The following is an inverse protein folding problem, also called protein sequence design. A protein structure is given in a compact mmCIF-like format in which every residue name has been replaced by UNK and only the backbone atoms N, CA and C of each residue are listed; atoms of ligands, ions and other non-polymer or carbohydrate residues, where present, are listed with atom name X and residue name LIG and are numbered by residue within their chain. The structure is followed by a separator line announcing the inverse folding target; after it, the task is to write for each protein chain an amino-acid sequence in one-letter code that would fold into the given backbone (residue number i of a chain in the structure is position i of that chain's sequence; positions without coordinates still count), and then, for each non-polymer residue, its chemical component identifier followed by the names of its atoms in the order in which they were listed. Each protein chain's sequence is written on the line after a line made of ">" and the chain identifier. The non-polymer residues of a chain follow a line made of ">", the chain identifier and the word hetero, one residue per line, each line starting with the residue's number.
data_IF_343850958423
#
_entry.id   IF_343850958423
#
_cell.length_a   1.000
_cell.length_b   1.000
_cell.length_c   1.000
_cell.angle_alpha   90.00
_cell.angle_beta   90.00
_cell.angle_gamma   90.00
#
_symmetry.space_group_name_H-M   'P 1'
#
loop_
_entity.id
_entity.type
_entity.pdbx_description
1 polymer ?
#
# COMPACT_ATOMS: atom_id res chain seq x y z
N UNK A 1 -0.30 7.82 12.16
CA UNK A 1 1.07 8.45 11.27
C UNK A 1 1.86 9.78 12.07
N UNK A 2 3.11 9.76 11.65
CA UNK A 2 3.41 11.15 12.36
C UNK A 2 2.79 12.97 11.54
N UNK A 3 2.90 13.48 12.44
CA UNK A 3 2.07 14.83 11.36
C UNK A 3 2.60 15.54 10.37
N UNK A 4 4.03 15.00 10.68
CA UNK A 4 4.87 15.81 9.35
C UNK A 4 4.36 14.87 7.77
N UNK A 5 4.26 13.65 8.12
CA UNK A 5 4.46 12.36 6.69
C UNK A 5 2.50 12.84 6.58
N UNK A 6 1.49 13.19 7.59
CA UNK A 6 0.34 13.41 7.41
C UNK A 6 0.45 14.45 6.40
N UNK A 7 1.37 15.44 7.00
CA UNK A 7 1.12 17.15 6.22
C UNK A 7 1.37 16.53 4.48
N UNK A 8 2.39 15.75 4.38
CA UNK A 8 3.64 15.65 3.05
C UNK A 8 2.22 15.06 2.48
N UNK A 9 1.89 13.98 2.47
CA UNK A 9 0.87 13.12 1.98
C UNK A 9 -0.47 14.15 1.11
N UNK A 10 -1.07 15.07 2.65
CA UNK A 10 -2.22 15.88 2.17
C UNK A 10 -1.34 16.37 0.85
N UNK A 11 -0.45 17.23 0.85
CA UNK A 11 0.30 18.15 0.26
C UNK A 11 0.21 17.89 -1.28
N UNK A 12 0.29 16.86 -1.37
CA UNK A 12 0.36 15.84 -2.69
C UNK A 12 -0.75 14.90 -2.89
N UNK A 13 -1.67 14.72 -2.08
CA UNK A 13 -2.65 14.33 -2.73
C UNK A 13 -3.68 14.89 -3.37
N UNK A 14 -3.68 16.75 -2.91
CA UNK A 14 -4.63 17.69 -3.05
C UNK A 14 -4.51 18.10 -4.37
N UNK A 15 -2.89 17.59 -4.79
CA UNK A 15 -2.40 17.86 -6.41
C UNK A 15 -3.44 16.98 -7.34
N UNK A 16 -4.08 15.96 -7.04
CA UNK A 16 -4.32 14.67 -8.19
C UNK A 16 -5.40 15.41 -8.73
N UNK A 17 -5.52 14.88 -9.98
CA UNK A 17 -7.44 15.23 -10.50
C UNK A 17 -7.98 14.49 -10.10
N UNK A 18 -9.43 15.22 -10.02
CA UNK A 18 -10.89 14.74 -9.50
C UNK A 18 -10.96 12.83 -10.07
N UNK A 19 -10.05 12.63 -11.25
CA UNK A 19 -10.09 11.16 -12.23
C UNK A 19 -8.94 10.06 -11.12
N UNK A 20 -8.33 10.94 -10.25
CA UNK A 20 -7.25 9.99 -9.70
C UNK A 20 -7.51 10.45 -8.31
N UNK A 21 -8.24 10.17 -7.18
CA UNK A 21 -8.40 10.27 -5.64
C UNK A 21 -7.00 9.50 -5.22
N UNK A 22 -6.77 9.88 -4.50
CA UNK A 22 -5.78 9.27 -3.12
C UNK A 22 -6.20 9.06 -1.99
N UNK A 23 -6.75 7.42 -1.54
CA UNK A 23 -7.49 7.71 -0.25
C UNK A 23 -6.54 6.98 0.70
N UNK A 24 -6.20 7.59 1.71
CA UNK A 24 -5.48 6.95 2.73
C UNK A 24 -6.38 6.40 3.62
N UNK A 25 -6.14 4.92 3.69
CA UNK A 25 -6.49 3.63 4.72
C UNK A 25 -5.10 3.30 5.52
N UNK A 26 -5.23 4.15 7.08
CA UNK A 26 -4.31 3.03 7.80
C UNK A 26 -4.36 2.12 8.46
N UNK A 27 -3.54 1.31 8.21
CA UNK A 27 -4.35 -0.39 8.87
C UNK A 27 -3.24 -0.52 10.44
N UNK A 28 -4.19 -0.47 11.54
CA UNK A 28 -3.63 -0.89 13.14
C UNK A 28 -2.85 -1.70 12.76
N UNK A 29 -1.10 -1.06 13.36
CA UNK A 29 -0.04 -2.03 13.26
C UNK A 29 -0.07 -3.21 14.71
N UNK A 30 0.04 -4.24 14.68
CA UNK A 30 0.47 -5.38 15.24
C UNK A 30 0.94 -4.87 16.95
N UNK A 31 0.54 -4.78 17.24
CA UNK A 31 1.05 -4.89 19.32
C UNK A 31 2.80 -5.49 19.29
N UNK A 32 3.56 -5.19 18.97
CA UNK A 32 4.50 -5.43 19.64
C UNK A 32 5.22 -5.13 20.99
N UNK A 33 5.24 -6.91 21.70
CA UNK A 33 5.74 -7.09 22.66
C UNK A 33 6.68 -7.63 22.84
N UNK A 34 6.98 -8.00 24.15
CA UNK A 34 8.55 -8.20 23.98
C UNK A 34 8.37 -9.90 24.28
N UNK A 35 7.67 -11.12 23.77
CA UNK A 35 7.62 -12.38 23.79
C UNK A 35 7.18 -12.60 22.33
N UNK A 36 6.90 -11.74 21.41
CA UNK A 36 6.62 -11.52 19.89
C UNK A 36 7.38 -11.91 19.04
N UNK A 37 7.16 -12.49 17.81
CA UNK A 37 8.41 -12.13 16.98
C UNK A 37 8.09 -11.11 15.43
N UNK A 38 8.89 -10.69 14.62
CA UNK A 38 8.14 -9.73 13.88
C UNK A 38 7.48 -10.66 13.08
N UNK A 39 8.02 -12.02 12.60
CA UNK A 39 6.88 -12.76 11.46
C UNK A 39 5.53 -12.78 11.67
N UNK A 40 5.38 -12.88 13.25
CA UNK A 40 3.86 -12.91 13.60
C UNK A 40 3.43 -11.30 13.38
N UNK A 41 4.01 -10.82 13.91
CA UNK A 41 3.64 -9.04 13.60
C UNK A 41 3.11 -8.98 12.13
N UNK A 42 3.81 -8.92 11.41
CA UNK A 42 3.80 -9.34 9.84
C UNK A 42 2.38 -9.79 9.01
N UNK A 43 2.44 -10.66 10.16
CA UNK A 43 1.30 -11.90 9.07
C UNK A 43 -0.04 -11.63 9.81
N UNK A 44 0.04 -10.38 11.28
CA UNK A 44 -1.24 -9.91 11.50
C UNK A 44 -1.27 -8.80 11.06
N UNK A 45 -0.72 -8.02 10.49
CA UNK A 45 -0.71 -6.52 9.96
C UNK A 45 -1.58 -6.91 8.74
N UNK A 46 -0.22 -8.15 7.79
CA UNK A 46 -0.93 -8.30 6.46
C UNK A 46 -2.55 -9.14 6.23
N UNK A 47 -2.72 -9.89 6.97
CA UNK A 47 -4.40 -10.16 7.30
C UNK A 47 -5.45 -8.66 7.53
N UNK A 48 -4.77 -7.74 8.52
CA UNK A 48 -5.58 -6.52 8.30
C UNK A 48 -5.41 -5.62 6.88
N UNK A 49 -4.66 -5.92 6.42
CA UNK A 49 -4.49 -5.40 5.24
C UNK A 49 -5.33 -5.95 3.78
N UNK A 50 -4.82 -7.24 3.54
CA UNK A 50 -6.06 -8.03 3.09
C UNK A 50 -7.70 -7.66 3.47
N UNK A 51 -7.88 -7.70 4.63
CA UNK A 51 -9.44 -7.48 4.78
C UNK A 51 -9.85 -6.12 4.79
N UNK A 52 -9.43 -5.73 4.43
CA UNK A 52 -9.40 -4.31 4.20
C UNK A 52 -9.35 -3.52 2.80
N UNK A 53 -8.72 -4.48 1.83
CA UNK A 53 -8.57 -4.45 0.23
C UNK A 53 -9.68 -5.32 -0.03
N UNK A 54 -10.74 -4.57 -1.23
CA UNK A 54 -11.17 -4.87 -2.36
C UNK A 54 -10.82 -5.99 -2.82
N UNK A 55 -11.42 -7.03 -3.32
CA UNK A 55 -10.83 -8.18 -4.24
C UNK A 55 -11.02 -8.08 -5.51
N UNK A 56 -12.11 -7.14 -6.01
CA UNK A 56 -11.88 -6.27 -7.53
C UNK A 56 -10.98 -5.26 -7.75
N UNK A 57 -10.63 -4.86 -6.72
CA UNK A 57 -9.26 -4.06 -7.20
C UNK A 57 -8.17 -4.41 -7.79
N UNK A 58 -7.17 -3.93 -8.40
CA UNK A 58 -6.12 -4.46 -8.94
C UNK A 58 -5.36 -3.51 -7.42
N UNK A 59 -3.95 -4.76 -7.55
CA UNK A 59 -3.32 -4.88 -6.12
C UNK A 59 -2.12 -4.76 -6.73
N UNK A 60 -1.11 -3.30 -5.94
CA UNK A 60 0.03 -3.27 -6.47
C UNK A 60 1.13 -2.82 -4.81
N UNK A 61 1.99 -3.94 -4.34
CA UNK A 61 2.44 -4.06 -3.56
C UNK A 61 3.58 -3.39 -3.47
N UNK A 62 4.08 -2.30 -2.52
CA UNK A 62 5.59 -1.58 -2.30
C UNK A 62 6.44 -2.54 -1.47
N UNK A 63 7.37 -3.01 -2.04
CA UNK A 63 8.45 -4.32 -1.59
C UNK A 63 9.35 -4.27 -1.99
N UNK A 64 10.90 -4.46 -1.25
CA UNK A 64 11.85 -4.13 -1.04
C UNK A 64 12.34 -5.46 -2.11
N UNK A 65 11.77 -6.06 -2.52
CA UNK A 65 12.02 -7.08 -3.57
C UNK A 65 11.42 -7.23 -4.85
N UNK A 66 10.84 -5.71 -4.83
CA UNK A 66 9.65 -5.99 -6.45
C UNK A 66 11.12 -4.76 -6.96
N UNK A 67 10.29 -4.71 -8.26
CA UNK A 67 11.08 -4.26 -9.66
C UNK A 67 11.06 -2.30 -9.43
N UNK A 68 12.42 -1.74 -9.48
CA UNK A 68 12.52 -0.58 -9.45
C UNK A 68 11.58 0.27 -10.66
N UNK A 69 11.00 1.09 -10.51
CA UNK A 69 10.62 2.25 -11.59
C UNK A 69 11.14 3.30 -11.89
N UNK A 70 11.56 3.96 -12.53
CA UNK A 70 11.11 5.51 -13.23
C UNK A 70 9.92 6.29 -13.00
N UNK A 71 10.04 7.43 -12.91
CA UNK A 71 8.59 8.19 -13.13
C UNK A 71 7.93 7.55 -13.93
N UNK A 72 8.96 7.89 -15.19
CA UNK A 72 7.68 7.39 -16.65
C UNK A 72 7.56 5.96 -16.49
N UNK A 73 8.65 4.73 -15.71
CA UNK A 73 7.46 3.59 -15.61
C UNK A 73 6.19 3.42 -14.92
N UNK A 74 6.42 4.77 -13.50
CA UNK A 74 4.83 4.51 -13.08
C UNK A 74 3.94 4.84 -13.69
N UNK A 75 4.34 6.03 -14.51
CA UNK A 75 3.12 6.79 -15.35
C UNK A 75 2.66 5.74 -16.25
N UNK A 76 3.49 5.17 -17.06
CA UNK A 76 2.92 4.14 -17.94
C UNK A 76 2.26 3.01 -17.44
N UNK A 77 2.69 2.62 -15.89
CA UNK A 77 1.57 1.65 -15.53
C UNK A 77 0.20 2.79 -15.33
N UNK A 78 0.17 3.59 -15.00
CA UNK A 78 -1.00 4.21 -14.32
C UNK A 78 -1.82 4.34 -15.20
N UNK A 79 -1.38 4.81 -16.83
CA UNK A 79 -1.86 4.62 -18.01
C UNK A 79 -2.46 3.43 -18.29
N UNK A 80 -2.09 2.46 -18.13
CA UNK A 80 -2.74 1.16 -18.25
C UNK A 80 -3.52 0.45 -17.20
N UNK A 81 -3.84 1.01 -16.12
CA UNK A 81 -4.71 0.69 -14.57
C UNK A 81 -5.66 2.01 -15.03
N UNK A 82 -5.58 2.76 -16.06
CA UNK A 82 -6.82 3.89 -16.16
C UNK A 82 -7.49 3.04 -17.15
N UNK A 83 -6.89 2.60 -17.91
CA UNK A 83 -7.67 1.91 -18.84
C UNK A 83 -8.06 0.46 -18.78
N UNK A 84 -7.91 -0.21 -17.56
CA UNK A 84 -8.66 -1.30 -17.31
C UNK A 84 -9.84 -1.30 -16.67
N UNK A 85 -10.11 0.01 -15.79
CA UNK A 85 -11.14 0.42 -15.44
C UNK A 85 -11.49 0.50 -13.53
N UNK A 86 -10.14 -0.66 -13.38
CA UNK A 86 -10.40 -0.85 -11.83
C UNK A 86 -9.96 -0.21 -11.09
N UNK A 87 -9.83 0.30 -9.70
CA UNK A 87 -9.27 1.13 -8.77
C UNK A 87 -8.23 0.27 -8.52
N UNK A 88 -7.17 0.88 -8.00
CA UNK A 88 -6.09 0.29 -7.77
C UNK A 88 -5.88 0.47 -6.58
N UNK A 89 -5.39 -0.41 -5.30
CA UNK A 89 -4.90 -0.57 -4.08
C UNK A 89 -3.35 -1.21 -4.40
N UNK A 90 -2.62 0.11 -3.14
CA UNK A 90 -1.42 -0.17 -3.16
C UNK A 90 -1.23 -0.33 -1.60
N UNK A 91 -0.70 -1.01 -1.38
CA UNK A 91 -0.39 -2.17 -0.01
C UNK A 91 1.17 -1.97 0.68
N UNK A 92 1.33 -0.84 1.57
CA UNK A 92 2.89 -0.36 1.83
C UNK A 92 2.75 -1.23 3.13
N UNK A 93 3.83 -2.08 3.12
CA UNK A 93 4.12 -2.72 5.01
C UNK A 93 4.88 -1.65 6.21
N UNK A 94 4.66 -2.32 7.13
CA UNK A 94 4.85 -1.69 8.65
C UNK A 94 6.52 -2.12 8.66
N UNK A 95 6.64 -1.13 9.78
CA UNK A 95 8.51 -1.74 10.04
C UNK A 95 8.69 -2.42 9.66
N UNK A 96 8.51 -3.55 9.92
CA UNK A 96 9.14 -4.95 9.50
C UNK A 96 8.61 -5.73 7.91
N UNK A 97 8.30 -4.81 7.48
CA UNK A 97 8.12 -4.94 5.87
C UNK A 97 6.46 -5.85 5.79
N UNK A 98 6.26 -6.07 4.62
CA UNK A 98 4.61 -6.63 3.81
C UNK A 98 4.71 -8.26 4.19
N UNK A 99 3.55 -8.61 4.34
CA UNK A 99 3.16 -10.02 4.74
C UNK A 99 3.63 -10.85 3.32
N UNK A 100 4.13 -12.07 2.85
CA UNK A 100 3.92 -12.94 1.83
C UNK A 100 3.01 -12.78 1.39
N UNK A 101 1.66 -13.15 1.97
CA UNK A 101 0.46 -13.57 1.55
C UNK A 101 -0.07 -11.97 0.57
N UNK A 102 0.86 -10.93 1.14
CA UNK A 102 0.01 -9.83 0.08
C UNK A 102 0.26 -9.58 -0.46
N UNK A 103 2.05 -9.69 -0.53
CA UNK A 103 2.97 -9.66 -1.98
C UNK A 103 2.12 -10.91 -3.02
N UNK A 104 1.75 -12.16 -2.71
CA UNK A 104 1.33 -13.30 -3.70
C UNK A 104 -0.12 -12.77 -4.32
N UNK A 105 -1.03 -11.65 -3.67
CA UNK A 105 -1.85 -11.00 -4.33
C UNK A 105 -1.80 -10.12 -5.06
N UNK A 106 -0.55 -9.41 -5.22
CA UNK A 106 -0.30 -8.21 -5.81
C UNK A 106 -0.29 -8.52 -7.28
#
# INVERSE_FOLDING_TARGET
>A
MPTWVNDGYEEYAKRLPRECQLVLQEIQPAKRGKSGHASQWVEEEGERILAATRSDHHIVSLDVTGKIWSTEQLAEQMKNWFSDGRDVSMMIGGPDGLATKCSERA
#
